data_IF_736907175318
#
_entry.id   IF_736907175318
#
_cell.length_a   1.000
_cell.length_b   1.000
_cell.length_c   1.000
_cell.angle_alpha   90.00
_cell.angle_beta   90.00
_cell.angle_gamma   90.00
#
_symmetry.space_group_name_H-M   'P 1'
#
loop_
_entity.id
_entity.type
_entity.pdbx_description
1 polymer ?
#
# COMPACT_ATOMS: atom_id res chain seq x y z
N UNK A 1 -17.44 -30.56 17.69
CA UNK A 1 -16.08 -29.69 17.74
C UNK A 1 -16.23 -28.44 17.48
N UNK A 2 -15.45 -27.39 18.52
CA UNK A 2 -15.78 -26.22 18.69
C UNK A 2 -14.70 -25.66 17.28
N UNK A 3 -15.18 -25.50 16.36
CA UNK A 3 -14.72 -24.80 15.11
C UNK A 3 -13.74 -23.67 14.74
N UNK A 4 -12.69 -24.15 14.33
CA UNK A 4 -11.89 -22.82 14.64
C UNK A 4 -12.31 -21.30 13.85
N UNK A 5 -12.65 -20.54 14.76
CA UNK A 5 -13.47 -19.55 13.91
C UNK A 5 -12.84 -18.68 12.96
N UNK A 6 -11.28 -19.01 12.94
CA UNK A 6 -10.36 -18.35 11.71
C UNK A 6 -10.78 -19.47 10.88
N UNK A 7 -10.75 -20.32 10.80
CA UNK A 7 -11.02 -21.62 9.67
C UNK A 7 -12.05 -21.45 9.37
N UNK A 8 -13.05 -21.33 10.02
CA UNK A 8 -14.52 -20.79 9.11
C UNK A 8 -14.67 -19.62 8.22
N UNK A 9 -14.06 -18.63 9.01
CA UNK A 9 -13.60 -17.37 8.17
C UNK A 9 -13.08 -17.01 6.82
N UNK A 10 -11.61 -17.94 7.01
CA UNK A 10 -11.02 -18.35 5.35
C UNK A 10 -11.62 -19.08 4.31
N UNK A 11 -12.44 -20.32 4.87
CA UNK A 11 -13.34 -21.00 3.55
C UNK A 11 -14.43 -20.09 3.58
N UNK A 12 -15.43 -19.48 4.65
CA UNK A 12 -16.30 -18.21 4.41
C UNK A 12 -15.84 -17.37 3.07
N UNK A 13 -14.70 -16.82 2.90
CA UNK A 13 -13.51 -15.76 2.58
C UNK A 13 -13.43 -16.57 0.81
N UNK A 14 -13.12 -17.60 1.12
CA UNK A 14 -12.32 -18.01 -0.38
C UNK A 14 -14.03 -18.73 -1.46
N UNK A 15 -15.03 -18.99 -0.63
CA UNK A 15 -16.18 -19.30 -1.65
C UNK A 15 -16.85 -17.64 -1.81
N UNK A 16 -17.00 -16.55 -1.38
CA UNK A 16 -17.32 -15.40 -1.66
C UNK A 16 -16.60 -14.56 -2.84
N UNK A 17 -15.38 -14.67 -2.48
CA UNK A 17 -14.19 -14.09 -3.56
C UNK A 17 -13.89 -15.06 -4.60
N UNK A 18 -13.72 -16.07 -4.54
CA UNK A 18 -13.21 -17.09 -5.49
C UNK A 18 -14.29 -16.35 -6.74
N UNK A 19 -15.58 -16.23 -7.09
CA UNK A 19 -16.01 -16.28 -8.14
C UNK A 19 -15.75 -14.57 -9.13
N UNK A 20 -14.96 -13.51 -7.87
CA UNK A 20 -14.88 -12.35 -8.06
C UNK A 20 -13.73 -11.90 -8.10
N UNK A 21 -12.74 -12.72 -8.05
CA UNK A 21 -11.35 -12.81 -7.85
C UNK A 21 -10.36 -13.55 -8.61
N UNK A 22 -9.03 -12.93 -9.33
CA UNK A 22 -8.54 -13.94 -9.51
C UNK A 22 -7.35 -14.80 -8.31
N UNK A 23 -6.53 -15.43 -9.06
CA UNK A 23 -5.96 -16.26 -7.79
C UNK A 23 -4.76 -15.61 -6.92
N UNK A 24 -4.29 -14.87 -7.76
CA UNK A 24 -3.34 -13.91 -6.99
C UNK A 24 -4.27 -12.93 -6.13
N UNK A 25 -4.96 -12.28 -6.62
CA UNK A 25 -5.90 -11.55 -5.71
C UNK A 25 -6.88 -11.80 -4.86
N UNK A 26 -6.68 -13.02 -4.71
CA UNK A 26 -7.99 -13.79 -3.65
C UNK A 26 -6.60 -15.23 -2.52
N UNK A 27 -5.56 -14.76 -3.10
CA UNK A 27 -4.64 -14.88 -1.98
C UNK A 27 -4.22 -13.73 -1.05
N UNK A 28 -3.93 -12.83 -1.75
CA UNK A 28 -3.74 -11.00 -1.27
C UNK A 28 -5.05 -11.50 -0.47
N UNK A 29 -6.16 -11.05 -0.87
CA UNK A 29 -7.34 -10.88 0.46
C UNK A 29 -7.70 -11.85 1.40
N UNK A 30 -6.94 -13.25 0.83
CA UNK A 30 -7.42 -14.16 2.64
C UNK A 30 -5.94 -14.14 3.35
N UNK A 31 -4.68 -13.50 2.88
CA UNK A 31 -3.52 -13.44 3.80
C UNK A 31 -3.57 -12.07 4.50
N UNK A 32 -4.77 -10.91 3.81
CA UNK A 32 -5.08 -9.45 4.40
C UNK A 32 -6.52 -9.80 5.71
N UNK A 33 -7.11 -10.92 5.53
CA UNK A 33 -7.76 -11.35 6.35
C UNK A 33 -7.44 -12.25 7.81
N UNK A 34 -6.36 -12.87 7.29
CA UNK A 34 -6.05 -13.86 8.63
C UNK A 34 -4.63 -12.91 9.28
N UNK A 35 -4.60 -11.27 8.93
CA UNK A 35 -3.53 -10.73 9.85
C UNK A 35 -4.71 -9.17 10.17
N UNK A 36 -5.56 -8.69 9.43
CA UNK A 36 -6.13 -7.78 10.67
C UNK A 36 -7.48 -8.36 11.16
N UNK A 37 -8.27 -9.26 11.04
CA UNK A 37 -9.41 -10.05 11.41
C UNK A 37 -9.02 -10.55 12.63
N UNK A 38 -9.27 -10.01 13.80
CA UNK A 38 -8.96 -10.71 15.21
C UNK A 38 -10.25 -11.09 15.62
N UNK A 39 -11.62 -11.00 15.50
CA UNK A 39 -13.04 -11.21 15.73
C UNK A 39 -14.02 -10.92 14.94
N UNK A 40 -15.01 -11.20 15.25
CA UNK A 40 -16.39 -11.35 13.91
C UNK A 40 -16.83 -10.16 14.75
N UNK A 41 -16.76 -8.87 14.90
CA UNK A 41 -17.19 -7.72 14.58
C UNK A 41 -17.53 -6.95 13.23
N UNK A 42 -19.07 -6.95 13.29
CA UNK A 42 -19.03 -6.52 12.50
C UNK A 42 -18.30 -4.94 11.67
N UNK A 43 -17.87 -4.26 12.67
CA UNK A 43 -16.47 -3.46 12.05
C UNK A 43 -15.56 -4.12 11.25
N UNK A 44 -14.92 -5.10 12.23
CA UNK A 44 -14.03 -5.95 11.42
C UNK A 44 -14.15 -6.43 9.64
N UNK A 45 -15.60 -6.70 9.40
CA UNK A 45 -15.83 -7.99 8.72
C UNK A 45 -15.94 -6.57 7.76
N UNK A 46 -16.57 -4.90 7.77
CA UNK A 46 -17.00 -3.84 6.92
C UNK A 46 -15.38 -3.82 6.49
N UNK A 47 -14.61 -3.44 7.59
CA UNK A 47 -13.32 -2.80 6.98
C UNK A 47 -12.03 -3.64 5.93
N UNK A 48 -13.04 -5.27 6.30
CA UNK A 48 -12.29 -6.01 5.32
C UNK A 48 -12.73 -6.37 4.27
N UNK A 49 -14.06 -5.54 3.88
CA UNK A 49 -14.43 -5.95 2.97
C UNK A 49 -13.99 -4.47 2.15
N UNK A 50 -14.29 -3.42 2.70
CA UNK A 50 -13.72 -2.27 2.06
C UNK A 50 -12.16 -2.19 1.27
N UNK A 51 -10.97 -3.06 2.33
CA UNK A 51 -10.12 -3.58 2.21
C UNK A 51 -9.76 -4.21 0.67
N UNK A 52 -10.97 -5.19 0.54
CA UNK A 52 -10.89 -6.14 -0.64
C UNK A 52 -11.27 -5.41 -1.99
N UNK A 53 -12.50 -4.76 -1.14
CA UNK A 53 -13.25 -3.70 -2.41
C UNK A 53 -12.34 -2.45 -3.32
N UNK A 54 -11.73 -2.14 -2.24
CA UNK A 54 -10.87 -0.58 -2.61
C UNK A 54 -9.80 -1.42 -3.32
N UNK A 55 -8.93 -2.53 -2.97
CA UNK A 55 -7.61 -2.90 -3.48
C UNK A 55 -8.03 -3.65 -5.25
N UNK A 56 -9.41 -4.32 -5.43
CA UNK A 56 -9.53 -4.62 -6.66
C UNK A 56 -10.22 -3.71 -7.47
N UNK A 57 -10.81 -2.71 -7.20
CA UNK A 57 -12.05 -1.63 -7.93
C UNK A 57 -13.27 -2.14 -7.59
N UNK A 58 -13.72 -2.95 -6.99
CA UNK A 58 -15.13 -3.05 -6.66
C UNK A 58 -16.17 -2.21 -6.71
N UNK A 59 -17.08 -1.80 -7.53
CA UNK A 59 -17.96 -0.28 -7.10
C UNK A 59 -18.91 -1.00 -6.23
N UNK A 60 -19.44 0.26 -5.93
CA UNK A 60 -20.55 0.41 -4.44
C UNK A 60 -21.24 -0.69 -4.64
N UNK A 61 -22.40 -1.35 -5.08
CA UNK A 61 -23.13 -2.51 -5.44
C UNK A 61 -22.65 -3.73 -5.18
N UNK A 62 -21.37 -3.80 -6.13
CA UNK A 62 -20.65 -5.04 -5.81
C UNK A 62 -19.91 -5.17 -4.58
N UNK A 63 -19.38 -4.45 -3.83
CA UNK A 63 -19.29 -3.77 -2.11
C UNK A 63 -20.38 -4.21 -1.29
N UNK A 64 -21.68 -4.02 -1.29
CA UNK A 64 -22.64 -4.11 -0.55
C UNK A 64 -22.72 -5.51 -0.80
N UNK A 65 -23.19 -6.13 -2.44
CA UNK A 65 -23.36 -7.58 -1.91
C UNK A 65 -21.96 -8.43 -1.92
N UNK A 66 -21.23 -7.65 -1.95
CA UNK A 66 -20.15 -8.67 -1.17
C UNK A 66 -19.97 -8.83 0.37
N UNK A 67 -20.54 -7.47 1.34
CA UNK A 67 -20.74 -8.13 2.69
C UNK A 67 -22.02 -8.79 3.11
N UNK A 68 -23.17 -8.54 2.40
CA UNK A 68 -24.45 -9.64 2.68
C UNK A 68 -23.86 -10.91 2.20
N UNK A 69 -23.45 -11.42 1.32
CA UNK A 69 -22.48 -13.02 0.75
C UNK A 69 -21.75 -13.28 1.78
N UNK A 70 -20.42 -12.39 2.03
CA UNK A 70 -19.46 -12.85 3.17
C UNK A 70 -20.25 -13.20 4.96
N UNK A 71 -21.43 -11.91 5.13
CA UNK A 71 -22.00 -12.15 6.57
C UNK A 71 -22.90 -13.61 5.93
N UNK A 72 -23.47 -13.79 5.28
CA UNK A 72 -24.38 -15.07 4.76
C UNK A 72 -23.49 -16.63 5.00
N UNK A 73 -22.33 -16.02 4.50
CA UNK A 73 -21.11 -17.48 4.47
C UNK A 73 -20.67 -17.78 5.32
N UNK A 74 -20.52 -17.08 6.63
CA UNK A 74 -20.25 -17.10 7.92
C UNK A 74 -21.14 -17.35 8.54
N UNK A 75 -22.62 -17.93 8.16
CA UNK A 75 -23.89 -18.24 8.91
C UNK A 75 -24.06 -20.10 8.70
N UNK A 76 -23.17 -20.15 7.20
CA UNK A 76 -23.35 -21.78 6.45
C UNK A 76 -22.66 -22.51 7.01
N UNK A 77 -23.27 -24.01 7.20
CA UNK A 77 -22.35 -25.00 7.91
C UNK A 77 -21.42 -25.90 7.16
N UNK A 78 -20.56 -26.15 7.77
CA UNK A 78 -18.89 -26.15 7.62
C UNK A 78 -18.96 -27.49 6.45
N UNK A 79 -20.09 -28.11 6.12
CA UNK A 79 -20.19 -28.88 5.00
C UNK A 79 -20.65 -28.24 3.36
N UNK A 80 -21.15 -27.07 3.51
CA UNK A 80 -21.74 -26.01 2.42
C UNK A 80 -20.58 -24.96 2.36
N UNK A 81 -19.11 -25.08 2.71
CA UNK A 81 -18.27 -24.30 2.95
C UNK A 81 -16.96 -24.97 1.93
N UNK A 82 -16.19 -24.14 1.22
CA UNK A 82 -15.30 -24.82 0.07
C UNK A 82 -13.88 -25.18 1.39
N UNK A 83 -12.91 -26.04 0.75
CA UNK A 83 -12.14 -26.72 1.52
C UNK A 83 -11.10 -25.44 2.23
N UNK A 84 -10.61 -25.75 3.34
CA UNK A 84 -9.60 -24.31 3.55
C UNK A 84 -8.48 -24.14 2.87
N UNK A 85 -8.47 -22.74 2.31
CA UNK A 85 -7.39 -22.02 1.67
C UNK A 85 -5.95 -22.04 2.81
N UNK A 86 -6.26 -22.26 3.72
CA UNK A 86 -4.35 -22.41 4.51
C UNK A 86 -3.62 -23.09 3.69
N UNK A 87 -3.32 -24.37 3.19
CA UNK A 87 -2.27 -25.03 2.22
C UNK A 87 -1.70 -24.65 1.26
N UNK A 88 -2.56 -23.60 1.06
CA UNK A 88 -2.66 -22.75 -0.55
C UNK A 88 -1.70 -21.27 -0.25
N UNK A 89 -2.44 -20.84 0.76
CA UNK A 89 -1.67 -19.97 1.33
C UNK A 89 -0.28 -19.88 1.49
N UNK A 90 -0.18 -20.89 2.54
CA UNK A 90 1.32 -21.33 3.26
C UNK A 90 2.34 -21.78 1.91
N UNK A 91 1.75 -22.58 0.91
CA UNK A 91 2.54 -22.29 -0.43
C UNK A 91 2.97 -21.01 -0.52
N UNK A 92 2.18 -20.24 -1.35
CA UNK A 92 2.45 -19.08 -1.92
C UNK A 92 3.29 -18.39 -1.37
N UNK A 93 3.60 -18.35 0.46
CA UNK A 93 4.86 -17.43 1.03
C UNK A 93 5.85 -18.03 1.23
N UNK A 94 6.32 -19.31 0.90
CA UNK A 94 6.85 -19.89 0.93
C UNK A 94 8.19 -19.71 -0.17
N UNK A 95 7.18 -19.44 -1.58
CA UNK A 95 7.69 -19.30 -3.13
C UNK A 95 8.58 -18.04 -2.96
N UNK A 96 8.07 -17.00 -1.81
CA UNK A 96 8.59 -15.69 -1.86
C UNK A 96 9.64 -14.99 -1.04
N UNK A 97 10.34 -16.41 -0.56
CA UNK A 97 11.50 -16.29 0.27
C UNK A 97 12.75 -15.66 -0.26
N UNK A 98 13.29 -14.86 0.01
CA UNK A 98 14.82 -14.58 -1.17
C UNK A 98 15.45 -15.75 -1.25
N UNK A 99 16.16 -15.91 -2.22
CA UNK A 99 17.26 -16.95 -2.03
C UNK A 99 18.26 -17.04 -1.39
N UNK A 100 18.21 -17.71 -0.56
CA UNK A 100 19.05 -17.93 0.46
C UNK A 100 20.26 -18.27 -0.19
N UNK A 101 21.20 -17.23 0.09
CA UNK A 101 22.93 -17.72 -0.82
C UNK A 101 23.21 -18.52 -0.02
N UNK A 102 23.51 -19.67 -0.76
CA UNK A 102 24.29 -20.75 -0.11
C UNK A 102 25.74 -20.50 0.54
N UNK A 103 25.97 -20.40 2.08
CA UNK A 103 27.20 -20.05 2.69
C UNK A 103 28.12 -20.91 1.88
N UNK A 104 29.16 -20.00 1.56
CA UNK A 104 30.40 -20.42 0.95
C UNK A 104 31.10 -21.84 1.76
N UNK A 105 31.48 -22.61 1.53
CA UNK A 105 32.05 -23.53 2.10
C UNK A 105 33.21 -23.24 2.88
N UNK A 106 33.09 -23.91 4.08
CA UNK A 106 35.06 -23.40 4.65
C UNK A 106 36.30 -23.87 3.84
N UNK A 107 37.04 -22.91 3.66
CA UNK A 107 38.08 -23.01 3.24
C UNK A 107 39.07 -23.69 3.93
N UNK A 108 40.11 -24.24 3.34
CA UNK A 108 41.63 -25.15 4.25
C UNK A 108 42.50 -24.33 3.21
N UNK A 109 43.62 -24.22 4.13
CA UNK A 109 44.72 -23.20 3.74
C UNK A 109 45.58 -22.95 2.90
N UNK A 110 46.06 -22.03 2.36
CA UNK A 110 46.92 -21.75 1.68
C UNK A 110 47.88 -22.43 0.93
N UNK A 111 48.95 -22.50 0.21
CA UNK A 111 50.04 -22.30 -0.15
C UNK A 111 50.56 -21.03 -1.42
N UNK A 112 51.20 -20.25 -1.09
CA UNK A 112 52.07 -19.66 -1.94
C UNK A 112 51.97 -19.61 -3.56
N UNK A 113 52.20 -18.47 -4.07
CA UNK A 113 53.03 -18.37 -5.65
C UNK A 113 52.81 -16.81 -5.64
N UNK A 114 53.93 -16.13 -6.58
CA UNK A 114 53.91 -14.89 -6.65
C UNK A 114 53.53 -14.20 -8.02
N UNK A 115 53.59 -12.89 -8.82
CA UNK A 115 53.27 -12.45 -9.89
C UNK A 115 53.80 -12.97 -10.94
N UNK A 116 53.14 -12.49 -12.02
CA UNK A 116 53.18 -10.67 -12.74
C UNK A 116 52.77 -10.92 -14.04
N UNK A 117 51.91 -9.25 -13.91
CA UNK A 117 51.65 -8.90 -15.37
C UNK A 117 50.86 -9.18 -15.97
N UNK A 118 50.29 -7.59 -16.87
CA UNK A 118 48.67 -6.81 -16.75
C UNK A 118 48.82 -7.71 -18.11
N UNK A 119 47.06 -7.85 -18.44
CA UNK A 119 46.72 -8.01 -19.80
C UNK A 119 44.85 -7.54 -19.84
N UNK A 120 45.07 -6.21 -20.87
CA UNK A 120 43.55 -5.93 -21.49
C UNK A 120 42.90 -6.76 -21.40
N UNK A 121 40.94 -6.63 -20.72
CA UNK A 121 40.60 -7.47 -21.41
C UNK A 121 39.26 -6.50 -21.19
N UNK A 122 38.98 -6.33 -22.83
CA UNK A 122 37.84 -5.96 -23.16
C UNK A 122 36.37 -5.81 -22.73
N UNK A 123 36.21 -4.56 -22.80
CA UNK A 123 34.59 -4.32 -22.38
C UNK A 123 33.83 -5.59 -23.16
N UNK A 124 33.21 -6.37 -22.22
CA UNK A 124 31.87 -7.08 -22.89
C UNK A 124 30.92 -5.99 -22.15
N UNK A 125 29.79 -5.49 -23.47
CA UNK A 125 28.43 -4.94 -22.57
C UNK A 125 27.50 -5.84 -22.14
N UNK A 126 27.70 -5.14 -20.57
CA UNK A 126 26.68 -5.93 -19.78
C UNK A 126 25.28 -5.43 -20.16
N UNK A 127 24.34 -6.14 -20.17
CA UNK A 127 22.72 -6.26 -20.56
C UNK A 127 22.14 -4.82 -19.50
N UNK A 128 22.12 -3.71 -19.69
CA UNK A 128 21.48 -2.70 -18.64
C UNK A 128 20.70 -3.07 -18.20
N UNK A 129 20.60 -3.89 -17.01
CA UNK A 129 19.30 -4.28 -15.93
C UNK A 129 19.13 -3.32 -15.67
N UNK A 130 17.70 -2.97 -15.70
CA UNK A 130 16.72 -1.76 -15.62
C UNK A 130 16.75 -1.26 -14.21
N UNK A 131 18.07 -0.12 -13.55
CA UNK A 131 17.94 -0.05 -12.39
C UNK A 131 16.78 0.81 -12.63
N UNK A 132 16.65 0.06 -10.68
CA UNK A 132 14.93 1.06 -10.04
C UNK A 132 15.23 2.22 -9.95
N UNK A 133 15.07 3.29 -10.08
CA UNK A 133 14.61 4.48 -10.09
C UNK A 133 15.80 4.97 -8.45
N UNK A 134 16.74 5.38 -8.84
CA UNK A 134 17.11 5.30 -6.96
C UNK A 134 16.23 6.90 -6.97
N UNK A 135 16.18 7.19 -5.59
CA UNK A 135 15.51 7.96 -5.18
C UNK A 135 15.95 9.54 -4.62
N UNK A 136 16.85 9.46 -5.49
CA UNK A 136 18.01 11.04 -5.61
C UNK A 136 18.14 11.21 -7.22
N UNK A 137 17.25 10.82 -7.69
CA UNK A 137 16.84 11.86 -9.52
C UNK A 137 15.34 11.88 -9.27
N UNK A 138 14.47 12.02 -8.25
CA UNK A 138 13.45 12.32 -8.34
C UNK A 138 13.44 14.30 -8.13
N UNK A 139 12.60 14.82 -8.52
CA UNK A 139 12.65 16.30 -8.80
C UNK A 139 12.34 16.56 -6.76
N UNK A 140 13.43 17.55 -6.49
CA UNK A 140 13.09 17.78 -5.06
C UNK A 140 11.39 18.23 -4.46
N UNK A 141 10.90 18.87 -5.36
CA UNK A 141 9.61 19.03 -5.41
C UNK A 141 8.53 17.62 -4.90
N UNK A 142 8.50 16.59 -5.44
CA UNK A 142 8.26 15.69 -5.96
C UNK A 142 7.94 14.73 -4.79
N UNK A 143 9.57 14.71 -3.73
CA UNK A 143 9.97 14.08 -2.81
C UNK A 143 9.67 14.94 -1.63
N UNK A 144 9.34 16.01 -1.57
CA UNK A 144 8.67 17.10 -0.49
C UNK A 144 7.33 16.91 -0.43
N UNK A 145 6.56 17.04 -1.25
CA UNK A 145 5.13 16.56 -1.77
C UNK A 145 5.07 15.40 -1.21
N UNK A 146 5.56 14.24 -1.53
CA UNK A 146 5.35 12.41 -1.24
C UNK A 146 5.64 12.46 0.48
N UNK A 147 6.79 13.53 1.07
CA UNK A 147 7.07 13.25 2.17
C UNK A 147 5.24 14.27 2.98
N UNK A 148 5.11 14.98 2.58
CA UNK A 148 4.31 15.68 2.86
C UNK A 148 2.70 14.94 3.30
N UNK A 149 2.44 14.14 1.74
CA UNK A 149 0.89 13.76 1.86
C UNK A 149 1.27 12.40 2.91
N UNK A 150 2.44 11.53 3.28
CA UNK A 150 2.78 10.59 3.99
C UNK A 150 2.32 10.82 5.44
N UNK A 151 3.52 12.14 5.59
CA UNK A 151 3.12 12.77 7.38
C UNK A 151 1.77 12.85 7.11
N UNK A 152 0.56 13.18 6.86
CA UNK A 152 -0.34 13.50 6.73
C UNK A 152 -1.44 12.55 6.91
N UNK A 153 -1.48 11.35 6.34
CA UNK A 153 -1.94 10.10 5.90
C UNK A 153 -1.44 9.40 7.38
N UNK A 154 -0.36 9.21 7.15
CA UNK A 154 0.30 8.52 8.75
C UNK A 154 -0.19 9.29 10.16
N UNK A 155 -0.62 10.57 10.20
CA UNK A 155 -1.11 11.02 11.37
C UNK A 155 -2.98 11.18 11.43
N UNK A 156 -3.81 11.03 10.30
CA UNK A 156 -4.96 10.41 10.77
C UNK A 156 -5.23 8.75 10.71
N UNK A 157 -4.16 8.18 10.13
CA UNK A 157 -4.29 6.61 10.46
C UNK A 157 -3.91 6.28 11.50
N UNK A 158 -2.72 6.96 12.19
CA UNK A 158 -2.93 6.35 13.35
C UNK A 158 -3.69 6.99 14.96
N UNK A 159 -3.99 8.32 14.97
CA UNK A 159 -4.70 9.05 15.31
C UNK A 159 -6.47 9.13 15.78
N UNK A 160 -6.76 8.31 14.45
CA UNK A 160 -7.91 8.33 13.91
C UNK A 160 -8.36 7.99 12.83
N UNK A 161 -7.89 6.15 13.39
CA UNK A 161 -8.75 5.15 12.12
C UNK A 161 -10.16 5.27 11.61
N UNK A 162 -10.90 5.53 12.64
CA UNK A 162 -12.27 5.90 12.17
C UNK A 162 -12.52 7.18 11.28
N UNK A 163 -11.99 8.06 11.08
CA UNK A 163 -11.87 9.65 9.82
C UNK A 163 -10.97 8.76 8.88
N UNK A 164 -10.09 8.08 8.95
CA UNK A 164 -9.41 7.93 7.95
C UNK A 164 -10.33 7.52 6.55
N UNK A 165 -11.57 6.77 6.88
CA UNK A 165 -12.17 5.82 5.71
C UNK A 165 -13.43 7.42 4.97
N UNK A 166 -13.51 7.91 5.83
CA UNK A 166 -14.43 9.05 5.75
C UNK A 166 -13.64 10.36 4.82
N UNK A 167 -12.20 10.62 5.34
CA UNK A 167 -11.36 11.36 4.64
C UNK A 167 -10.77 10.89 3.04
N UNK A 168 -10.74 9.33 3.28
CA UNK A 168 -10.56 8.93 1.92
C UNK A 168 -11.58 9.53 0.74
N UNK A 169 -12.50 8.80 1.10
CA UNK A 169 -13.95 9.01 0.65
C UNK A 169 -14.03 10.34 -0.46
N UNK A 170 -13.54 11.23 1.00
CA UNK A 170 -13.99 12.90 0.89
C UNK A 170 -12.76 13.32 -0.07
N UNK A 171 -11.29 13.01 -0.51
CA UNK A 171 -10.47 13.15 -0.95
C UNK A 171 -10.23 12.46 -2.78
N UNK A 172 -11.02 11.34 -2.67
CA UNK A 172 -11.14 10.72 -3.66
C UNK A 172 -12.17 11.38 -4.65
N UNK A 173 -13.47 11.95 -3.82
CA UNK A 173 -14.32 12.31 -4.61
C UNK A 173 -13.82 14.04 -5.27
N UNK A 174 -13.47 14.34 -4.39
CA UNK A 174 -12.53 15.82 -4.67
C UNK A 174 -11.15 15.54 -5.83
N UNK A 175 -10.61 14.34 -5.67
CA UNK A 175 -9.89 14.28 -6.80
C UNK A 175 -10.27 13.62 -8.35
N UNK A 176 -11.51 13.31 -7.96
CA UNK A 176 -12.58 13.10 -9.40
C UNK A 176 -12.73 14.62 -9.97
N UNK A 177 -13.41 15.20 -9.29
CA UNK A 177 -13.95 16.67 -9.41
C UNK A 177 -13.18 17.26 -10.17
N UNK A 178 -11.51 17.16 -9.69
CA UNK A 178 -10.59 18.28 -9.95
C UNK A 178 -10.16 17.83 -11.66
N UNK A 179 -9.74 18.78 -12.13
CA UNK A 179 -8.87 18.64 -13.55
C UNK A 179 -7.76 18.52 -13.24
N UNK A 180 -6.83 17.78 -12.90
CA UNK A 180 -5.49 17.16 -12.54
C UNK A 180 -5.18 16.69 -13.64
N UNK A 181 -3.71 16.49 -14.13
CA UNK A 181 -3.48 15.01 -15.11
C UNK A 181 -3.60 14.15 -14.81
N UNK A 182 -3.92 13.07 -16.09
CA UNK A 182 -4.35 11.74 -15.87
C UNK A 182 -3.16 11.34 -15.29
N UNK A 183 -2.11 11.17 -15.36
CA UNK A 183 -0.74 10.48 -14.72
C UNK A 183 -0.72 10.70 -12.88
N UNK A 184 -0.44 11.98 -12.83
CA UNK A 184 -0.55 12.69 -11.48
C UNK A 184 -1.85 11.76 -10.60
N UNK A 185 -3.32 12.09 -11.30
CA UNK A 185 -4.66 10.97 -10.89
C UNK A 185 -4.24 9.59 -10.39
N UNK A 186 -4.01 8.89 -11.48
CA UNK A 186 -3.20 7.63 -11.05
C UNK A 186 -2.27 7.37 -10.36
N UNK A 187 -1.43 8.01 -9.99
CA UNK A 187 -0.43 8.46 -9.11
C UNK A 187 -1.40 8.56 -7.49
N UNK A 188 -1.79 9.52 -7.44
CA UNK A 188 -2.60 9.51 -6.28
C UNK A 188 -3.82 8.73 -5.98
N UNK A 189 -4.24 8.17 -6.45
CA UNK A 189 -5.24 7.02 -6.34
C UNK A 189 -4.65 5.66 -5.98
N UNK A 190 -3.29 5.13 -6.19
CA UNK A 190 -2.90 4.40 -6.41
C UNK A 190 -2.53 4.55 -4.19
N UNK A 191 -1.29 5.85 -4.49
CA UNK A 191 -0.88 6.28 -3.65
C UNK A 191 -2.37 5.56 -2.08
N UNK A 192 -3.83 6.59 -2.47
CA UNK A 192 -4.88 6.08 -1.69
C UNK A 192 -5.01 4.60 -1.77
N UNK A 193 -4.73 3.67 -2.70
CA UNK A 193 -5.20 2.01 -2.87
C UNK A 193 -3.86 1.52 -1.32
N UNK A 194 -3.08 2.08 -1.36
CA UNK A 194 -2.04 1.40 -0.76
C UNK A 194 -1.58 2.14 0.52
N UNK A 195 -2.12 2.89 1.41
CA UNK A 195 -1.57 4.20 1.81
C UNK A 195 -0.46 3.50 3.20
N UNK A 196 0.22 2.71 3.35
CA UNK A 196 1.05 1.69 3.96
C UNK A 196 2.22 1.53 3.13
N UNK A 197 2.34 1.77 1.83
CA UNK A 197 3.53 2.03 0.79
C UNK A 197 3.97 3.10 0.67
N UNK A 198 5.31 3.36 1.83
CA UNK A 198 5.63 4.87 1.86
C UNK A 198 6.55 5.13 0.79
N UNK A 199 6.57 4.24 -0.76
CA UNK A 199 7.29 4.16 -1.48
C UNK A 199 6.87 5.11 -2.89
N UNK A 200 5.94 5.34 -2.93
CA UNK A 200 5.48 6.33 -3.97
C UNK A 200 6.12 7.96 -3.95
N UNK A 201 6.38 7.92 -5.39
CA UNK A 201 6.95 9.33 -6.10
C UNK A 201 5.83 9.70 -6.55
N UNK A 202 5.06 10.80 -6.37
CA UNK A 202 3.63 11.46 -7.51
C UNK A 202 4.19 12.43 -8.27
N UNK A 203 4.67 11.66 -9.65
CA UNK A 203 5.50 13.02 -10.26
C UNK A 203 4.15 13.98 -10.74
N UNK A 204 4.75 15.41 -10.98
CA UNK A 204 3.96 16.52 -11.04
C UNK A 204 4.41 17.73 -10.77
N UNK A 205 4.01 18.92 -11.78
CA UNK A 205 4.55 20.03 -11.41
C UNK A 205 4.31 20.90 -10.44
N UNK A 206 4.70 21.89 -9.80
CA UNK A 206 4.44 22.12 -8.41
C UNK A 206 3.20 22.57 -8.18
N UNK A 207 2.98 23.30 -9.08
CA UNK A 207 1.22 23.93 -9.24
C UNK A 207 0.49 22.70 -8.86
N UNK A 208 0.63 21.32 -10.02
CA UNK A 208 -0.28 20.41 -10.04
C UNK A 208 -0.08 19.71 -8.50
N UNK A 209 0.95 20.00 -7.60
CA UNK A 209 1.34 19.07 -6.56
C UNK A 209 0.25 19.94 -5.51
N UNK A 210 0.49 21.60 -5.49
CA UNK A 210 -0.10 22.37 -4.79
C UNK A 210 -1.32 22.37 -5.26
N UNK A 211 -2.11 22.23 -5.77
CA UNK A 211 -3.19 21.86 -6.28
C UNK A 211 -3.89 20.42 -5.34
N UNK A 212 -3.25 19.15 -5.48
CA UNK A 212 -3.14 18.35 -4.67
C UNK A 212 -3.63 18.15 -2.86
N UNK A 213 -2.41 19.14 -2.65
CA UNK A 213 -2.44 19.67 -1.20
C UNK A 213 -3.57 20.08 -0.93
N UNK A 214 -3.95 21.06 -1.54
CA UNK A 214 -5.13 21.77 -1.57
C UNK A 214 -6.70 21.18 -1.51
N UNK A 215 -6.54 20.31 -2.79
CA UNK A 215 -7.77 19.01 -2.53
C UNK A 215 -8.10 18.12 -1.22
N UNK A 216 -6.63 17.72 -0.65
CA UNK A 216 -7.00 17.40 0.83
C UNK A 216 -6.87 17.97 1.62
N UNK A 217 -6.45 19.32 1.74
CA UNK A 217 -6.56 20.01 2.95
C UNK A 217 -8.13 20.46 2.93
N UNK A 218 -8.88 20.74 1.89
CA UNK A 218 -10.36 20.88 1.91
C UNK A 218 -10.99 19.24 2.70
N UNK A 219 -10.76 18.56 1.85
CA UNK A 219 -10.72 17.23 2.48
C UNK A 219 -10.80 16.68 3.87
N UNK A 220 -10.05 17.23 4.28
CA UNK A 220 -9.50 17.50 5.60
C UNK A 220 -10.65 18.35 6.89
N UNK A 221 -10.33 19.48 5.80
CA UNK A 221 -11.47 20.41 6.38
C UNK A 221 -12.86 19.95 6.54
N UNK A 222 -13.47 19.01 5.62
CA UNK A 222 -14.57 18.57 5.80
C UNK A 222 -15.19 17.26 6.48
N UNK A 223 -14.30 16.71 6.89
CA UNK A 223 -14.03 15.29 7.73
C UNK A 223 -13.64 16.26 9.19
N UNK A 224 -12.81 16.72 9.75
CA UNK A 224 -12.06 17.01 11.16
C UNK A 224 -12.43 18.39 11.48
N UNK A 225 -12.82 19.25 10.44
CA UNK A 225 -13.35 20.41 10.83
C UNK A 225 -11.67 21.28 10.15
N UNK A 226 -12.04 22.67 10.26
CA UNK A 226 -10.94 23.50 9.93
C UNK A 226 -9.70 23.94 10.80
N UNK A 227 -10.30 23.61 12.18
CA UNK A 227 -8.74 23.88 13.18
C UNK A 227 -7.88 23.09 13.21
N UNK A 228 -8.54 21.23 12.85
CA UNK A 228 -8.03 20.38 13.01
C UNK A 228 -7.11 19.80 12.31
N UNK A 229 -7.81 20.49 10.72
CA UNK A 229 -6.82 20.47 9.45
C UNK A 229 -5.72 20.78 9.25
N UNK A 230 -5.60 22.54 9.93
CA UNK A 230 -4.85 23.20 10.23
C UNK A 230 -3.49 23.08 11.38
N UNK A 231 -3.83 22.32 12.12
CA UNK A 231 -3.46 21.82 13.06
C UNK A 231 -2.40 20.46 12.53
N UNK A 232 -3.18 19.89 11.78
CA UNK A 232 -2.54 18.63 11.40
C UNK A 232 -1.32 19.17 9.96
N UNK A 233 -1.93 19.91 9.21
CA UNK A 233 -0.90 20.45 7.64
C UNK A 233 0.30 20.89 8.69
N UNK A 234 0.06 21.91 9.70
CA UNK A 234 0.91 22.54 10.44
C UNK A 234 1.80 21.49 10.58
N UNK A 235 1.77 20.28 11.26
CA UNK A 235 2.17 19.28 11.96
C UNK A 235 3.38 18.28 10.46
N UNK A 236 2.60 18.31 9.76
CA UNK A 236 3.07 17.62 8.09
C UNK A 236 4.13 18.60 8.02
N UNK A 237 3.89 19.58 7.45
CA UNK A 237 4.79 20.79 7.06
C UNK A 237 6.28 20.38 7.68
N UNK A 238 6.06 20.72 9.05
CA UNK A 238 7.23 20.33 9.91
C UNK A 238 7.73 19.18 9.71
N UNK A 239 7.04 18.36 9.54
CA UNK A 239 8.12 16.50 9.12
C UNK A 239 8.34 17.24 8.01
N UNK A 240 7.61 17.38 6.63
CA UNK A 240 8.24 17.31 5.73
C UNK A 240 9.83 18.27 5.15
N UNK A 241 10.12 19.44 5.87
CA UNK A 241 10.56 20.18 6.28
C UNK A 241 12.18 19.29 6.97
N UNK A 242 12.05 18.57 7.36
CA UNK A 242 13.19 18.05 7.66
C UNK A 242 14.02 16.86 6.68
N UNK A 243 13.01 16.68 5.46
CA UNK A 243 13.72 15.78 4.79
C UNK A 243 15.07 17.02 4.02
N UNK A 244 16.12 15.98 3.65
CA UNK A 244 16.79 17.12 3.00
C UNK A 244 17.14 18.59 1.55
N UNK A 245 15.90 17.27 1.09
CA UNK A 245 15.33 17.74 -0.27
C UNK A 245 14.63 19.27 -0.24
N UNK A 246 14.15 19.51 1.11
CA UNK A 246 13.43 20.44 2.00
C UNK A 246 14.09 21.66 1.96
N UNK A 247 15.53 21.92 1.88
CA UNK A 247 16.54 23.09 2.12
C UNK A 247 16.58 23.68 0.49
N UNK A 248 16.06 22.81 -0.66
CA UNK A 248 16.18 23.09 -1.57
C UNK A 248 14.83 23.65 -2.22
N UNK A 249 13.75 22.70 -1.87
CA UNK A 249 12.22 23.32 -2.10
C UNK A 249 11.39 22.96 -0.54
N UNK A 250 11.04 24.19 -0.01
CA UNK A 250 10.33 24.01 0.87
C UNK A 250 9.13 23.60 0.87
N UNK A 251 8.57 22.68 2.02
CA UNK A 251 6.93 22.51 1.52
C UNK A 251 5.92 23.35 1.71
N UNK A 252 5.98 24.91 2.27
CA UNK A 252 5.11 25.77 2.07
C UNK A 252 4.93 26.13 1.16
N UNK A 253 5.91 26.06 -0.04
CA UNK A 253 5.65 26.18 -1.52
C UNK A 253 4.09 25.63 -2.31
N UNK A 254 3.86 24.26 -1.35
CA UNK A 254 2.51 23.31 -2.10
C UNK A 254 1.39 23.71 -1.50
N UNK A 255 1.54 24.86 -0.73
CA UNK A 255 0.12 25.62 0.54
C UNK A 255 -0.45 26.31 -0.26
#
# INVERSE_FOLDING_TARGET
MATNPMVLRRRAACLVLSPLLDEEALLAALWLQHETMRGDAVSDIIGYIDDVAGRNLLDAVSRKRLYESYYKALKLPEQDLPMDPWPAMQASRTVAAPPVVPAPPAAPPAPVSAPPAPVAATESPEPSRARAPDPTDAPDEVVVFSALWRALLDEVQQDRPRDFSDLRRAALEALERARLRRDLRDALLDAWRQPMNHGWLIPGDEAELSEAVNLLYVALCETLGPVEADQMLTRAVRVAGQHPQARRFPPRRLI
#
